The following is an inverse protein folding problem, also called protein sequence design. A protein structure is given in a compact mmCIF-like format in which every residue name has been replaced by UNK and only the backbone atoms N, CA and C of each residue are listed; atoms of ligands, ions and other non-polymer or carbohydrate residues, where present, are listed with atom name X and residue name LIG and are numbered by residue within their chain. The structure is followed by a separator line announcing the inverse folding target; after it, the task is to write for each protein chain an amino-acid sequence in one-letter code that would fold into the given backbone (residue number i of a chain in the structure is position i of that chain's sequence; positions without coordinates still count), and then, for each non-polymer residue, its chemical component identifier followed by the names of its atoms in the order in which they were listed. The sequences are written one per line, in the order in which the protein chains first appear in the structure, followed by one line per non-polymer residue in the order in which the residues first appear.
data_IF_756219728265
#
_entry.id   IF_756219728265
#
_cell.length_a   1.000
_cell.length_b   1.000
_cell.length_c   1.000
_cell.angle_alpha   90.00
_cell.angle_beta   90.00
_cell.angle_gamma   90.00
#
_symmetry.space_group_name_H-M   'P 1'
#
loop_
_entity.id
_entity.type
_entity.pdbx_description
1 polymer ?
#
# COMPACT_ATOMS: atom_id res chain seq x y z
N UNK A 1 -21.34 -31.68 37.48
CA UNK A 1 -22.50 -30.43 37.52
C UNK A 1 -22.70 -30.24 36.04
N UNK A 2 -21.11 -29.55 35.81
CA UNK A 2 -21.36 -29.36 34.95
C UNK A 2 -21.57 -29.80 33.09
N UNK A 3 -21.19 -31.29 33.00
CA UNK A 3 -21.94 -32.50 32.16
C UNK A 3 -23.27 -32.26 32.52
N UNK A 4 -23.71 -32.52 33.96
CA UNK A 4 -25.17 -32.23 33.38
C UNK A 4 -26.18 -31.02 32.75
N UNK A 5 -25.56 -29.80 32.87
CA UNK A 5 -26.19 -28.32 32.15
C UNK A 5 -25.79 -28.86 30.78
N UNK A 6 -24.46 -29.63 30.23
CA UNK A 6 -24.17 -29.68 28.75
C UNK A 6 -25.04 -30.66 28.38
N UNK A 7 -25.94 -31.94 28.81
CA UNK A 7 -26.96 -32.93 28.59
C UNK A 7 -27.97 -32.40 28.40
N UNK A 8 -28.29 -31.37 29.23
CA UNK A 8 -29.78 -30.47 29.78
C UNK A 8 -29.96 -29.71 28.04
N UNK A 9 -28.66 -28.90 28.03
CA UNK A 9 -28.92 -28.25 27.00
C UNK A 9 -28.71 -29.07 25.56
N UNK A 10 -28.03 -29.72 25.40
CA UNK A 10 -27.66 -30.67 23.85
C UNK A 10 -29.10 -30.91 24.15
N UNK A 11 -29.84 -31.50 24.95
CA UNK A 11 -31.48 -32.13 25.09
C UNK A 11 -32.85 -31.13 24.35
N UNK A 12 -32.53 -29.93 24.91
CA UNK A 12 -33.03 -28.79 24.73
C UNK A 12 -32.79 -28.28 23.55
N UNK A 13 -31.65 -28.62 22.89
CA UNK A 13 -30.85 -27.97 21.52
C UNK A 13 -31.93 -29.13 20.22
N UNK A 14 -31.70 -30.35 20.15
CA UNK A 14 -32.66 -31.48 19.86
C UNK A 14 -34.30 -31.37 20.07
N UNK A 15 -34.82 -30.94 21.09
CA UNK A 15 -35.99 -30.82 21.26
C UNK A 15 -36.58 -29.91 20.45
N UNK A 16 -36.05 -28.11 20.61
CA UNK A 16 -37.02 -27.31 19.73
C UNK A 16 -35.84 -27.14 18.29
N UNK A 17 -36.07 -27.83 17.69
CA UNK A 17 -34.68 -27.75 16.67
C UNK A 17 -35.29 -26.70 15.49
N UNK A 18 -36.46 -26.26 15.49
CA UNK A 18 -36.70 -24.97 14.52
C UNK A 18 -35.68 -23.73 14.94
N UNK A 19 -36.43 -23.53 16.11
CA UNK A 19 -35.69 -22.63 16.90
C UNK A 19 -34.38 -22.57 17.02
N UNK A 20 -33.64 -23.60 17.21
CA UNK A 20 -31.93 -23.65 17.74
C UNK A 20 -31.83 -23.73 16.65
N UNK A 21 -32.38 -24.11 15.58
CA UNK A 21 -31.60 -23.77 13.97
C UNK A 21 -31.37 -22.37 13.48
N UNK A 22 -32.60 -21.75 13.37
CA UNK A 22 -32.17 -20.17 13.51
C UNK A 22 -31.59 -19.61 14.28
N UNK A 23 -31.31 -19.96 15.30
CA UNK A 23 -30.61 -19.18 16.20
C UNK A 23 -29.08 -19.47 15.95
N UNK A 24 -28.95 -20.93 15.26
CA UNK A 24 -27.01 -20.97 15.25
C UNK A 24 -27.12 -20.59 13.93
N UNK A 25 -27.91 -20.63 12.94
CA UNK A 25 -27.77 -20.06 11.47
C UNK A 25 -27.57 -18.30 11.36
N UNK A 26 -28.44 -17.58 12.72
CA UNK A 26 -28.45 -16.06 13.12
C UNK A 26 -26.53 -16.00 13.79
N UNK A 27 -26.45 -16.63 14.62
CA UNK A 27 -25.03 -16.51 15.51
C UNK A 27 -24.00 -16.65 13.99
N UNK A 28 -24.06 -18.04 13.05
CA UNK A 28 -22.56 -18.23 12.59
C UNK A 28 -22.38 -17.52 11.54
N UNK A 29 -23.92 -16.93 11.12
CA UNK A 29 -23.71 -15.06 9.91
C UNK A 29 -23.43 -14.47 10.66
N UNK A 30 -23.75 -14.12 11.82
CA UNK A 30 -23.24 -13.03 12.72
C UNK A 30 -21.46 -13.16 12.84
N UNK A 31 -20.86 -14.42 13.54
CA UNK A 31 -20.05 -14.32 13.75
C UNK A 31 -18.81 -14.35 12.02
N UNK A 32 -19.36 -15.02 11.48
CA UNK A 32 -18.78 -15.13 9.75
C UNK A 32 -18.21 -13.90 9.15
N UNK A 33 -19.41 -12.78 9.07
CA UNK A 33 -19.04 -11.13 8.99
C UNK A 33 -18.38 -10.62 9.59
N UNK A 34 -18.51 -11.28 11.24
CA UNK A 34 -17.44 -9.99 11.78
C UNK A 34 -16.01 -10.70 11.94
N UNK A 35 -15.63 -11.91 11.52
CA UNK A 35 -14.64 -12.67 11.38
C UNK A 35 -13.65 -12.04 9.60
N UNK A 36 -14.56 -11.90 9.07
CA UNK A 36 -14.33 -11.61 7.95
C UNK A 36 -14.03 -10.15 7.72
N UNK A 37 -14.80 -8.48 8.20
CA UNK A 37 -14.33 -7.64 8.97
C UNK A 37 -12.96 -7.32 9.48
N UNK A 38 -12.68 -8.26 10.65
CA UNK A 38 -11.64 -8.18 11.49
C UNK A 38 -10.48 -8.73 10.49
N UNK A 39 -10.30 -9.79 9.59
CA UNK A 39 -9.54 -10.28 8.39
C UNK A 39 -8.94 -8.70 7.75
N UNK A 40 -10.11 -8.42 7.28
CA UNK A 40 -9.84 -7.30 5.99
C UNK A 40 -9.23 -5.94 6.69
N UNK A 41 -9.63 -5.44 8.08
CA UNK A 41 -9.43 -4.28 9.01
C UNK A 41 -7.76 -5.07 8.80
N UNK A 42 -7.36 -6.26 9.55
CA UNK A 42 -5.85 -6.59 10.01
C UNK A 42 -5.56 -6.52 8.57
N UNK A 43 -5.65 -7.33 7.19
CA UNK A 43 -5.05 -6.90 6.25
C UNK A 43 -4.67 -5.48 5.63
N UNK A 44 -5.72 -4.84 5.62
CA UNK A 44 -5.61 -3.42 5.36
C UNK A 44 -4.37 -2.75 6.37
N UNK A 45 -4.75 -3.16 7.57
CA UNK A 45 -3.45 -2.11 8.73
C UNK A 45 -1.84 -2.87 8.22
N UNK A 46 -1.70 -4.14 7.83
CA UNK A 46 -0.45 -4.51 7.38
C UNK A 46 -0.28 -4.41 6.13
N UNK A 47 -0.90 -3.58 5.08
CA UNK A 47 -0.26 -3.22 4.13
C UNK A 47 1.11 -2.75 3.70
N UNK A 48 1.55 -1.74 4.68
CA UNK A 48 2.80 -1.31 4.29
C UNK A 48 3.86 -1.16 5.33
N UNK A 49 3.68 -2.69 6.00
CA UNK A 49 4.22 -3.69 7.19
C UNK A 49 5.35 -4.10 7.01
N UNK A 50 5.91 -3.99 5.45
CA UNK A 50 7.46 -4.28 5.34
C UNK A 50 8.23 -3.27 5.13
N UNK A 51 8.08 -1.69 5.63
CA UNK A 51 8.41 -0.96 5.28
C UNK A 51 9.66 -1.02 6.75
N UNK A 52 10.83 -0.74 6.77
CA UNK A 52 11.51 -0.44 8.44
C UNK A 52 11.70 0.63 8.94
N UNK A 53 10.89 2.18 8.02
CA UNK A 53 10.42 3.47 9.01
C UNK A 53 9.39 3.56 8.24
N UNK A 54 8.41 2.64 8.73
CA UNK A 54 6.82 2.60 8.74
C UNK A 54 6.35 3.65 9.60
N UNK A 55 6.86 3.68 11.12
CA UNK A 55 6.65 4.45 12.17
C UNK A 55 6.92 5.75 12.33
N UNK A 56 7.83 6.29 10.98
CA UNK A 56 8.41 7.36 11.16
C UNK A 56 7.91 7.78 9.49
N UNK A 57 7.66 7.32 8.39
CA UNK A 57 6.92 7.89 7.31
C UNK A 57 5.96 8.61 7.58
N UNK A 58 5.62 9.80 7.23
CA UNK A 58 4.54 10.68 7.32
C UNK A 58 4.07 11.25 6.10
N UNK A 59 2.73 10.87 5.34
CA UNK A 59 2.23 11.91 4.41
C UNK A 59 1.63 13.33 4.49
N UNK A 60 2.54 14.43 3.56
CA UNK A 60 1.92 15.43 3.48
C UNK A 60 0.51 15.80 2.86
N UNK A 61 -0.38 16.72 3.57
CA UNK A 61 -1.62 17.06 3.34
C UNK A 61 -1.58 18.60 3.26
N UNK A 62 -2.19 18.31 2.11
CA UNK A 62 -2.11 20.33 1.91
C UNK A 62 -3.78 20.71 2.33
N UNK A 63 -4.02 22.12 3.26
CA UNK A 63 -5.17 22.04 3.41
C UNK A 63 -5.44 23.85 2.94
N UNK A 64 -6.51 23.79 1.97
CA UNK A 64 -7.00 25.56 1.47
C UNK A 64 -8.26 25.78 1.47
N UNK A 65 -8.90 26.52 1.62
CA UNK A 65 -9.88 27.06 1.76
C UNK A 65 -9.99 27.94 2.73
N UNK A 66 -11.30 28.89 3.32
CA UNK A 66 -11.76 29.98 4.20
C UNK A 66 -12.04 29.58 5.30
N UNK A 67 -11.76 30.48 6.28
CA UNK A 67 -12.07 30.15 7.71
C UNK A 67 -13.97 29.32 7.82
N UNK A 68 -13.87 28.18 8.03
CA UNK A 68 -15.25 27.11 8.45
C UNK A 68 -15.51 26.53 6.40
N UNK A 69 -14.74 26.34 5.98
CA UNK A 69 -14.72 25.58 4.24
C UNK A 69 -13.39 25.19 4.04
N UNK A 70 -12.84 24.73 4.72
CA UNK A 70 -11.24 24.08 4.88
C UNK A 70 -11.56 22.42 3.72
N UNK A 71 -10.89 22.91 3.04
CA UNK A 71 -10.94 21.31 2.13
C UNK A 71 -9.10 20.93 2.00
N UNK A 72 -8.85 19.42 2.87
CA UNK A 72 -7.91 19.15 2.77
C UNK A 72 -7.95 17.61 1.56
N UNK A 73 -6.64 17.78 0.93
CA UNK A 73 -5.83 17.06 -0.34
C UNK A 73 -4.80 16.77 0.00
N UNK A 74 -4.82 15.29 -0.71
CA UNK A 74 -3.24 14.24 -0.70
C UNK A 74 -2.02 14.83 -1.57
N UNK A 75 -2.71 15.94 -2.52
CA UNK A 75 -1.81 16.37 -3.25
C UNK A 75 -1.51 17.92 -3.13
N UNK A 76 -0.19 17.69 -3.15
CA UNK A 76 0.55 18.87 -2.07
C UNK A 76 1.63 19.86 -3.20
N UNK A 77 1.50 21.05 -3.54
CA UNK A 77 2.69 21.67 -4.68
C UNK A 77 3.86 21.26 -4.51
N UNK A 78 4.35 21.08 -5.71
CA UNK A 78 5.80 20.85 -6.17
C UNK A 78 6.88 21.04 -5.68
N UNK A 79 6.74 22.91 -5.11
CA UNK A 79 7.57 23.22 -3.82
C UNK A 79 7.45 23.20 -2.52
N UNK A 80 6.64 22.03 -2.33
CA UNK A 80 6.37 21.10 -0.86
C UNK A 80 7.52 20.55 -0.12
N UNK A 81 7.97 19.53 -0.71
CA UNK A 81 9.22 18.52 -0.32
C UNK A 81 10.48 19.51 0.61
N UNK A 82 10.85 20.48 -0.60
CA UNK A 82 11.96 21.60 -0.06
C UNK A 82 11.95 22.36 0.52
N UNK A 83 10.17 22.80 0.61
CA UNK A 83 10.02 23.94 1.62
C UNK A 83 9.83 23.42 3.16
N UNK A 84 9.39 21.99 3.38
CA UNK A 84 9.28 21.54 4.50
C UNK A 84 10.48 20.85 4.88
N UNK A 85 11.76 20.54 4.30
CA UNK A 85 13.20 20.55 4.36
C UNK A 85 13.94 21.17 5.07
N UNK A 86 13.17 22.32 4.52
CA UNK A 86 14.36 23.74 4.82
C UNK A 86 13.61 24.54 6.29
N UNK A 87 12.28 24.24 6.85
CA UNK A 87 11.68 24.76 7.87
C UNK A 87 11.71 24.10 8.90
N UNK A 88 11.43 23.10 8.96
CA UNK A 88 11.48 21.56 9.69
C UNK A 88 12.93 20.72 10.12
N UNK A 89 13.15 21.04 11.26
CA UNK A 89 14.59 20.15 11.15
C UNK A 89 14.37 18.70 11.98
N UNK A 90 13.03 18.54 12.07
CA UNK A 90 12.72 17.17 12.38
C UNK A 90 12.74 16.31 11.13
N UNK A 91 12.53 17.22 9.56
CA UNK A 91 12.69 15.94 8.77
C UNK A 91 13.82 15.22 8.00
N UNK A 92 14.16 14.47 8.44
CA UNK A 92 15.11 14.20 7.45
C UNK A 92 15.32 13.94 6.18
N UNK A 93 14.45 13.20 6.22
CA UNK A 93 14.31 13.26 4.02
C UNK A 93 13.18 13.45 3.66
N UNK A 94 12.51 13.81 2.15
CA UNK A 94 11.56 14.26 1.98
C UNK A 94 11.63 13.56 0.63
N UNK A 95 10.13 12.90 -0.06
CA UNK A 95 10.19 12.91 -1.59
C UNK A 95 8.57 12.62 -2.24
N UNK A 96 8.50 13.24 -2.90
CA UNK A 96 7.68 13.18 -3.66
C UNK A 96 7.41 11.96 -4.59
N UNK A 97 6.05 11.86 -5.11
CA UNK A 97 5.22 10.79 -6.07
C UNK A 97 4.27 11.67 -6.53
N UNK A 98 4.24 11.44 -8.11
CA UNK A 98 3.80 11.99 -9.31
C UNK A 98 3.48 10.95 -9.93
N UNK A 99 2.65 10.28 -10.66
CA UNK A 99 2.05 9.42 -11.25
C UNK A 99 1.57 10.21 -12.58
N UNK A 100 2.06 9.40 -13.84
CA UNK A 100 1.88 10.27 -15.16
C UNK A 100 1.66 8.75 -16.10
N UNK A 101 1.19 9.25 -16.95
CA UNK A 101 1.08 7.84 -18.11
C UNK A 101 2.46 8.48 -19.06
N UNK A 102 2.62 7.09 -19.53
CA UNK A 102 3.56 7.32 -20.52
C UNK A 102 3.54 6.03 -21.49
N UNK A 103 4.05 6.64 -22.83
CA UNK A 103 3.93 5.11 -23.37
C UNK A 103 5.36 4.52 -23.64
N UNK A 104 5.27 3.51 -23.07
CA UNK A 104 6.76 2.65 -22.94
C UNK A 104 6.78 1.80 -24.93
N UNK A 105 8.16 1.75 -25.15
CA UNK A 105 8.27 1.32 -26.11
C UNK A 105 9.66 0.67 -26.14
N UNK A 106 10.10 -0.72 -26.47
CA UNK A 106 10.90 -1.14 -26.73
C UNK A 106 11.45 -1.51 -28.04
N UNK A 107 12.47 -1.42 -28.50
CA UNK A 107 13.35 -1.60 -30.08
C UNK A 107 12.49 -2.68 -30.30
N UNK A 108 11.78 -2.77 -31.49
CA UNK A 108 11.04 -3.72 -32.99
C UNK A 108 9.77 -3.88 -32.05
N UNK A 109 9.40 -3.54 -30.78
CA UNK A 109 7.60 -3.71 -30.13
C UNK A 109 6.99 -2.33 -30.72
N UNK A 110 5.24 -2.88 -30.11
CA UNK A 110 4.36 -2.12 -30.17
C UNK A 110 4.45 -1.09 -28.71
N UNK A 111 4.05 0.18 -28.65
CA UNK A 111 4.04 0.97 -27.50
C UNK A 111 2.80 0.48 -26.87
N UNK A 112 2.68 0.17 -25.29
CA UNK A 112 2.09 -0.14 -24.52
C UNK A 112 2.28 0.98 -23.50
N UNK A 113 0.55 1.73 -23.64
CA UNK A 113 0.37 2.83 -22.35
C UNK A 113 0.98 2.04 -20.99
N UNK A 114 1.59 2.78 -19.86
CA UNK A 114 2.53 2.61 -18.80
C UNK A 114 2.13 3.52 -17.91
N UNK A 115 1.78 3.44 -16.62
CA UNK A 115 1.62 4.37 -14.95
C UNK A 115 2.86 4.42 -14.90
N UNK A 116 3.48 5.67 -15.28
CA UNK A 116 4.95 6.11 -14.58
C UNK A 116 5.08 6.58 -13.03
N UNK A 117 5.81 6.36 -12.39
CA UNK A 117 5.64 7.03 -11.23
C UNK A 117 7.18 7.60 -11.08
N UNK A 118 6.82 9.20 -11.05
CA UNK A 118 8.09 10.09 -11.10
C UNK A 118 8.74 10.63 -9.66
N UNK A 119 9.51 10.03 -9.21
CA UNK A 119 10.09 10.25 -7.44
C UNK A 119 10.97 10.92 -7.48
N UNK A 120 11.53 11.70 -6.09
CA UNK A 120 12.73 12.05 -5.85
C UNK A 120 14.00 11.03 -5.37
N UNK A 121 15.43 11.64 -5.36
CA UNK A 121 16.14 10.64 -4.59
C UNK A 121 16.24 10.05 -3.61
N UNK A 122 15.61 10.25 -2.63
CA UNK A 122 14.96 9.84 -1.20
C UNK A 122 14.05 8.56 -1.12
N UNK A 123 13.55 8.55 -2.48
CA UNK A 123 12.05 7.60 -2.12
C UNK A 123 12.89 6.24 -1.85
N UNK A 124 14.12 5.49 -2.26
CA UNK A 124 14.49 4.45 -1.81
C UNK A 124 14.80 4.27 -0.67
N UNK A 125 15.22 5.52 -0.16
CA UNK A 125 16.00 5.48 0.97
C UNK A 125 14.98 5.86 2.51
N UNK A 126 13.67 5.97 1.46
CA UNK A 126 12.30 6.45 2.72
C UNK A 126 11.55 5.08 2.71
N UNK A 127 11.79 4.66 1.71
CA UNK A 127 10.35 3.07 0.86
C UNK A 127 11.55 2.32 1.19
N UNK A 128 11.26 1.11 1.84
CA UNK A 128 12.26 -0.42 1.75
C UNK A 128 11.96 -1.31 1.27
N UNK A 129 11.85 -0.96 -0.45
CA UNK A 129 11.67 -1.71 -1.62
C UNK A 129 12.91 -2.69 -1.13
N UNK A 130 12.81 -3.94 -2.11
CA UNK A 130 14.00 -4.60 -2.18
C UNK A 130 14.14 -4.33 -4.10
N UNK A 131 15.64 -4.01 -3.99
CA UNK A 131 16.38 -4.21 -5.41
C UNK A 131 17.16 -5.11 -5.27
N UNK A 132 16.76 -5.83 -6.75
CA UNK A 132 16.80 -7.31 -7.07
C UNK A 132 18.14 -7.00 -7.29
N UNK A 133 18.45 -6.28 -8.42
CA UNK A 133 19.93 -6.01 -9.56
C UNK A 133 19.72 -4.30 -9.46
N UNK A 134 21.04 -3.81 -9.90
CA UNK A 134 21.43 -2.83 -9.92
C UNK A 134 21.86 -1.80 -8.53
N UNK A 135 22.24 -1.03 -8.85
CA UNK A 135 22.34 0.00 -7.49
C UNK A 135 21.07 0.12 -6.66
N UNK A 136 21.61 -0.11 -5.29
CA UNK A 136 20.39 -0.20 -4.48
C UNK A 136 19.73 0.83 -4.27
N UNK A 137 19.97 2.63 -4.79
CA UNK A 137 19.15 3.88 -5.03
C UNK A 137 19.88 4.30 -6.36
N UNK A 138 19.57 4.63 -7.16
CA UNK A 138 19.80 4.86 -8.58
C UNK A 138 20.16 5.89 -9.04
N UNK A 139 18.84 6.45 -8.13
CA UNK A 139 18.23 7.89 -8.24
C UNK A 139 19.07 9.11 -7.60
N UNK A 140 19.98 8.78 -6.64
CA UNK A 140 21.69 9.32 -6.23
C UNK A 140 22.64 9.87 -6.99
N UNK A 141 22.67 9.38 -8.37
CA UNK A 141 23.26 9.78 -9.42
C UNK A 141 22.92 10.47 -10.12
N UNK A 142 23.15 12.51 -9.67
CA UNK A 142 22.32 13.11 -10.65
C UNK A 142 22.92 13.50 -11.98
N UNK A 143 24.28 12.63 -12.25
CA UNK A 143 25.08 12.46 -13.75
C UNK A 143 23.78 11.54 -14.80
N UNK A 144 23.11 10.98 -14.56
CA UNK A 144 22.09 9.78 -15.04
C UNK A 144 20.80 10.23 -14.63
N UNK A 145 20.49 11.60 -15.23
CA UNK A 145 19.04 11.73 -15.31
C UNK A 145 17.59 11.03 -15.88
N UNK A 146 18.15 9.90 -16.55
CA UNK A 146 17.48 9.34 -17.56
C UNK A 146 17.17 7.95 -17.08
N UNK A 147 17.61 7.59 -15.50
CA UNK A 147 17.48 6.34 -14.99
C UNK A 147 15.94 5.54 -14.65
N UNK A 148 15.41 4.24 -14.92
CA UNK A 148 14.25 4.04 -14.53
C UNK A 148 14.67 3.05 -13.98
N UNK A 149 13.72 2.57 -12.96
CA UNK A 149 13.62 1.59 -12.03
C UNK A 149 11.84 0.45 -12.28
N UNK A 150 11.94 -1.02 -12.75
CA UNK A 150 10.92 -1.03 -12.95
C UNK A 150 10.92 -2.78 -12.30
N UNK A 151 9.77 -3.23 -12.38
CA UNK A 151 9.46 -4.17 -11.57
C UNK A 151 9.89 -5.82 -12.27
N UNK A 152 9.90 -6.05 -11.72
CA UNK A 152 10.53 -7.79 -12.17
C UNK A 152 9.19 -8.62 -13.14
N UNK A 153 8.79 -7.86 -13.10
CA UNK A 153 7.00 -8.58 -14.02
C UNK A 153 7.28 -7.62 -14.96
N UNK A 154 7.77 -6.30 -15.10
CA UNK A 154 7.37 -5.37 -16.24
C UNK A 154 8.71 -6.18 -17.06
N UNK A 155 9.78 -6.31 -16.59
CA UNK A 155 11.32 -6.85 -17.06
C UNK A 155 10.52 -7.74 -17.35
N UNK A 156 10.02 -9.36 -17.51
CA UNK A 156 9.97 -9.95 -17.83
C UNK A 156 9.02 -10.14 -19.17
N UNK A 157 7.73 -9.15 -19.16
CA UNK A 157 6.80 -8.65 -19.81
C UNK A 157 7.01 -7.71 -21.22
N UNK A 158 8.54 -7.12 -20.93
CA UNK A 158 9.34 -6.02 -21.87
C UNK A 158 10.19 -7.05 -22.72
N UNK A 159 10.92 -7.94 -21.85
CA UNK A 159 12.37 -7.95 -22.48
C UNK A 159 12.28 -9.77 -22.67
N UNK A 160 11.50 -10.36 -21.91
CA UNK A 160 11.29 -12.05 -21.45
C UNK A 160 12.35 -12.50 -20.89
N UNK A 161 13.09 -11.23 -19.94
CA UNK A 161 14.21 -11.87 -18.76
C UNK A 161 14.44 -10.98 -17.66
N UNK A 162 14.44 -11.02 -16.47
CA UNK A 162 15.12 -10.12 -15.46
C UNK A 162 16.57 -9.55 -15.40
N UNK A 163 17.53 -9.95 -16.73
CA UNK A 163 18.55 -9.46 -16.90
C UNK A 163 18.38 -8.06 -17.78
N UNK A 164 18.19 -6.94 -16.93
CA UNK A 164 17.53 -5.96 -18.06
C UNK A 164 18.49 -4.76 -17.67
N UNK A 165 19.50 -4.37 -16.98
CA UNK A 165 20.35 -3.45 -16.28
C UNK A 165 20.95 -2.83 -17.28
N UNK A 166 20.89 -1.68 -18.12
CA UNK A 166 21.73 -1.06 -19.04
C UNK A 166 20.84 -0.82 -20.29
N UNK A 167 19.82 -1.66 -20.50
CA UNK A 167 19.12 -1.71 -21.75
C UNK A 167 18.29 -0.26 -21.74
#
# INVERSE_FOLDING_TARGET
MIKNYFKIALRNLLKYKLYSTINLIGLSLGLGISMLIFLFVQHENSFDDFHVNKDRIARGLWESGEEGNVSTSASTPMAFPTTIKAKFDGVEKVTHYVTTGALAKVEGEQSIDQSLHVVSADFLDIFSFDVLKGEKNPFLNEKEANQIVITEDVAEVYYGTTDVIGK
#
